data_IF_350182830596
#
_entry.id   IF_350182830596
#
_cell.length_a   1.000
_cell.length_b   1.000
_cell.length_c   1.000
_cell.angle_alpha   90.00
_cell.angle_beta   90.00
_cell.angle_gamma   90.00
#
_symmetry.space_group_name_H-M   'P 1'
#
loop_
_entity.id
_entity.type
_entity.pdbx_description
1 polymer ?
#
# COMPACT_ATOMS: atom_id res chain seq x y z
N UNK A 1 -38.24 1.78 28.74
CA UNK A 1 -37.64 2.63 27.51
C UNK A 1 -36.49 3.01 28.44
N UNK A 2 -34.77 2.39 28.44
CA UNK A 2 -33.58 3.25 28.39
C UNK A 2 -32.74 2.38 28.60
N UNK A 3 -32.19 1.69 26.92
CA UNK A 3 -31.28 0.95 26.66
C UNK A 3 -29.98 2.45 26.93
N UNK A 4 -29.01 2.33 27.33
CA UNK A 4 -27.97 3.10 27.67
C UNK A 4 -27.46 2.17 27.66
N UNK A 5 -26.64 2.33 26.30
CA UNK A 5 -25.94 2.26 24.94
C UNK A 5 -24.59 2.51 25.94
N UNK A 6 -24.18 2.04 26.73
CA UNK A 6 -22.63 1.73 27.00
C UNK A 6 -21.56 2.14 26.01
N UNK A 7 -21.40 3.01 25.13
CA UNK A 7 -20.53 3.06 24.33
C UNK A 7 -18.96 2.79 25.15
N UNK A 8 -18.59 1.66 24.67
CA UNK A 8 -17.39 1.30 25.21
C UNK A 8 -16.22 1.83 24.29
N UNK A 9 -15.63 2.87 25.27
CA UNK A 9 -14.79 3.82 25.18
C UNK A 9 -13.40 3.13 24.15
N UNK A 10 -13.07 3.37 22.99
CA UNK A 10 -12.80 2.97 22.40
C UNK A 10 -11.07 3.48 22.35
N UNK A 11 -9.92 2.62 23.23
CA UNK A 11 -8.79 2.69 23.19
C UNK A 11 -8.10 3.30 21.57
N UNK A 12 -7.66 4.43 21.47
CA UNK A 12 -6.72 4.83 20.33
C UNK A 12 -5.38 4.83 20.51
N UNK A 13 -4.49 4.62 19.71
CA UNK A 13 -3.22 4.49 19.77
C UNK A 13 -2.41 3.84 20.64
N UNK A 14 -2.63 2.51 20.94
CA UNK A 14 -2.07 2.11 22.37
C UNK A 14 -1.46 0.54 21.75
N UNK A 15 -1.20 0.80 20.81
CA UNK A 15 -0.53 -0.42 20.08
C UNK A 15 0.70 0.17 19.31
N UNK A 16 1.81 -0.59 19.39
CA UNK A 16 3.06 -0.21 18.47
C UNK A 16 3.32 -1.58 17.59
N UNK A 17 3.32 -1.51 16.63
CA UNK A 17 3.65 -2.38 15.37
C UNK A 17 5.50 -2.31 15.12
N UNK A 18 5.99 -3.49 14.56
CA UNK A 18 7.47 -3.68 14.35
C UNK A 18 7.45 -3.00 12.51
N UNK A 19 7.66 -2.02 12.32
CA UNK A 19 7.78 -1.72 10.96
C UNK A 19 9.47 -2.05 10.57
N UNK A 20 9.38 -2.98 9.13
CA UNK A 20 10.25 -3.57 8.89
C UNK A 20 11.23 -2.22 8.19
N UNK A 21 12.85 -2.65 8.18
CA UNK A 21 13.85 -1.72 7.49
C UNK A 21 13.57 -1.51 6.53
N UNK A 22 13.72 -2.41 5.63
CA UNK A 22 12.91 -2.51 4.31
C UNK A 22 11.68 -3.32 4.09
N UNK A 23 10.95 -2.76 3.07
CA UNK A 23 9.79 -3.47 2.62
C UNK A 23 9.52 -3.33 1.14
N UNK A 24 8.50 -3.93 0.65
CA UNK A 24 7.87 -3.52 -0.73
C UNK A 24 6.95 -3.55 -0.96
N UNK A 25 6.32 -2.58 -2.25
CA UNK A 25 5.40 -2.24 -2.33
C UNK A 25 5.17 -3.30 -4.25
N UNK A 26 4.09 -3.40 -4.21
CA UNK A 26 3.89 -4.74 -5.87
C UNK A 26 2.85 -3.94 -6.77
N UNK A 27 3.47 -4.09 -8.12
CA UNK A 27 2.20 -3.20 -9.02
C UNK A 27 2.38 -5.14 -9.89
N UNK A 28 1.06 -5.41 -10.25
CA UNK A 28 0.80 -6.58 -10.65
C UNK A 28 0.40 -6.53 -12.20
N UNK A 29 0.88 -6.83 -12.86
CA UNK A 29 -0.17 -7.29 -14.32
C UNK A 29 -1.18 -7.96 -14.60
N UNK A 30 -2.01 -7.82 -15.14
CA UNK A 30 -3.28 -8.55 -15.77
C UNK A 30 -3.22 -8.90 -17.05
N UNK A 31 -3.31 -10.12 -17.63
CA UNK A 31 -3.03 -10.36 -19.26
C UNK A 31 -4.86 -10.95 -19.66
N UNK A 32 -5.39 -10.09 -21.03
CA UNK A 32 -6.10 -11.18 -21.43
C UNK A 32 -6.04 -11.48 -22.74
N UNK A 33 -5.98 -12.37 -23.59
CA UNK A 33 -5.61 -13.04 -24.47
C UNK A 33 -4.25 -12.65 -25.37
N UNK A 34 -3.29 -12.49 -24.40
CA UNK A 34 -1.86 -12.28 -24.91
C UNK A 34 -1.43 -10.73 -24.47
N UNK A 35 -2.85 -9.80 -24.92
CA UNK A 35 -2.10 -8.63 -24.30
C UNK A 35 -2.57 -8.06 -22.85
N UNK A 36 -1.42 -7.20 -22.33
CA UNK A 36 -1.27 -6.95 -20.89
C UNK A 36 -2.89 -5.69 -20.74
N UNK A 37 -4.06 -5.80 -20.05
CA UNK A 37 -4.85 -5.58 -20.00
C UNK A 37 -4.62 -4.41 -18.46
N UNK A 38 -3.79 -4.49 -17.67
CA UNK A 38 -4.50 -3.87 -16.48
C UNK A 38 -2.82 -3.60 -15.61
N UNK A 39 -2.67 -2.67 -15.11
CA UNK A 39 -1.58 -2.21 -13.90
C UNK A 39 -2.03 -2.32 -12.22
N UNK A 40 -2.52 -2.84 -11.52
CA UNK A 40 -3.68 -2.61 -10.26
C UNK A 40 -1.84 -2.36 -9.31
N UNK A 41 -2.02 -1.39 -8.87
CA UNK A 41 -0.92 -1.28 -7.34
C UNK A 41 -1.42 -1.76 -5.97
N UNK A 42 -0.51 -2.78 -5.47
CA UNK A 42 -1.30 -3.65 -4.22
C UNK A 42 -0.84 -2.43 -2.98
N UNK A 43 -2.29 -2.20 -2.57
CA UNK A 43 -1.62 -1.32 -1.37
C UNK A 43 -0.88 -1.33 -0.17
N UNK A 44 -1.15 -2.87 0.21
CA UNK A 44 0.38 -4.19 0.83
C UNK A 44 1.32 -3.41 0.72
N UNK A 45 1.91 -3.67 1.72
CA UNK A 45 3.66 -3.13 1.85
C UNK A 45 4.04 -4.44 2.47
N UNK A 46 5.03 -5.41 1.58
CA UNK A 46 5.12 -6.42 2.26
C UNK A 46 6.59 -6.66 2.71
N UNK A 47 6.80 -7.05 4.00
CA UNK A 47 7.51 -6.88 4.94
C UNK A 47 9.32 -7.94 4.32
N UNK A 48 9.34 -8.68 3.02
CA UNK A 48 10.27 -9.21 2.93
C UNK A 48 9.77 -9.53 1.06
N UNK A 49 10.94 -10.03 0.00
CA UNK A 49 10.25 -10.64 -1.18
C UNK A 49 9.86 -12.07 -0.85
N UNK A 50 10.13 -12.43 0.31
CA UNK A 50 9.94 -13.85 0.31
C UNK A 50 7.98 -14.13 0.81
N UNK A 51 7.76 -13.08 1.68
CA UNK A 51 6.32 -12.93 1.98
C UNK A 51 5.36 -12.39 0.94
N UNK A 52 6.08 -11.64 -0.10
CA UNK A 52 5.27 -10.87 -1.52
C UNK A 52 5.33 -12.20 -2.29
N UNK A 53 6.57 -12.96 -2.52
CA UNK A 53 5.90 -14.68 -3.23
C UNK A 53 4.91 -15.58 -2.44
N UNK A 54 5.06 -15.84 -1.45
CA UNK A 54 4.20 -16.59 -0.72
C UNK A 54 2.59 -15.57 -1.05
N UNK A 55 2.24 -15.04 -0.76
CA UNK A 55 1.17 -13.89 -1.18
C UNK A 55 1.09 -13.86 -2.30
N UNK A 56 1.79 -13.46 -3.46
CA UNK A 56 1.29 -13.56 -4.93
C UNK A 56 0.77 -15.07 -4.92
N UNK A 57 1.62 -16.00 -4.99
CA UNK A 57 1.52 -17.29 -4.84
C UNK A 57 -0.21 -17.51 -4.61
N UNK A 58 -0.75 -16.62 -3.52
CA UNK A 58 -1.88 -17.38 -2.91
C UNK A 58 -2.75 -16.69 -3.70
N UNK A 59 -2.73 -15.34 -3.92
CA UNK A 59 -3.48 -14.48 -4.65
C UNK A 59 -3.47 -14.68 -6.44
N UNK A 60 -2.80 -14.91 -6.75
CA UNK A 60 -2.79 -15.94 -8.76
C UNK A 60 -3.52 -16.88 -8.44
N UNK A 61 -3.37 -17.97 -7.46
CA UNK A 61 -4.21 -19.01 -7.29
C UNK A 61 -5.84 -18.72 -6.93
N UNK A 62 -6.13 -18.18 -6.52
CA UNK A 62 -7.82 -17.53 -5.68
C UNK A 62 -7.93 -16.81 -6.99
N UNK A 63 -7.57 -15.57 -7.81
CA UNK A 63 -7.83 -15.08 -8.88
C UNK A 63 -8.07 -16.03 -10.04
N UNK A 64 -7.26 -17.12 -10.30
CA UNK A 64 -7.37 -17.62 -11.24
C UNK A 64 -8.91 -18.72 -11.24
N UNK A 65 -9.11 -18.63 -9.60
CA UNK A 65 -10.20 -19.70 -9.63
C UNK A 65 -11.62 -18.39 -9.55
N UNK A 66 -11.60 -17.47 -9.10
CA UNK A 66 -12.79 -16.56 -9.03
C UNK A 66 -12.87 -16.11 -10.46
N UNK A 67 -12.01 -15.66 -11.19
CA UNK A 67 -12.02 -14.69 -12.27
C UNK A 67 -12.37 -15.66 -13.30
N UNK A 68 -13.74 -15.99 -13.73
CA UNK A 68 -13.86 -16.33 -14.69
C UNK A 68 -14.14 -15.96 -16.09
N UNK A 69 -13.36 -14.66 -16.55
CA UNK A 69 -13.56 -13.79 -17.59
C UNK A 69 -12.56 -14.13 -18.35
N UNK A 70 -10.91 -14.91 -18.37
CA UNK A 70 -9.73 -15.18 -19.23
C UNK A 70 -8.73 -14.16 -19.02
N UNK A 71 -9.09 -13.73 -17.88
CA UNK A 71 -7.75 -12.79 -17.21
C UNK A 71 -6.72 -13.27 -16.58
N UNK A 72 -5.59 -13.65 -16.55
CA UNK A 72 -4.49 -14.20 -15.39
C UNK A 72 -3.58 -13.23 -15.11
N UNK A 73 -2.99 -13.22 -14.18
CA UNK A 73 -1.87 -12.55 -13.17
C UNK A 73 -0.82 -13.45 -14.06
N UNK A 74 0.29 -12.11 -14.65
CA UNK A 74 1.21 -12.69 -15.47
C UNK A 74 2.53 -12.95 -14.24
N UNK A 75 3.21 -13.83 -14.47
CA UNK A 75 4.40 -14.41 -13.46
C UNK A 75 5.53 -12.99 -13.03
N UNK A 76 5.37 -11.87 -13.86
CA UNK A 76 6.17 -10.77 -13.82
C UNK A 76 5.86 -9.77 -12.98
N UNK A 77 5.69 -8.92 -12.27
CA UNK A 77 5.48 -7.48 -11.37
C UNK A 77 6.60 -6.63 -11.61
N UNK A 78 6.14 -5.22 -11.16
CA UNK A 78 7.01 -4.43 -11.03
C UNK A 78 7.01 -4.03 -8.94
N UNK A 79 8.12 -4.28 -8.48
CA UNK A 79 8.43 -3.83 -6.93
C UNK A 79 8.44 -2.36 -7.10
N UNK A 80 8.60 -2.01 -5.74
CA UNK A 80 8.45 -0.71 -5.17
C UNK A 80 9.59 -0.72 -3.82
N UNK A 81 11.27 -0.96 -3.85
CA UNK A 81 11.52 -1.26 -2.70
C UNK A 81 11.16 0.32 -1.88
N UNK A 82 10.62 -0.13 -0.05
CA UNK A 82 10.60 1.14 0.50
C UNK A 82 11.95 0.92 1.33
N UNK A 83 12.02 2.20 1.97
CA UNK A 83 13.39 2.17 3.28
C UNK A 83 12.80 3.32 4.11
N UNK A 84 13.05 2.49 5.69
CA UNK A 84 12.03 3.04 6.77
C UNK A 84 12.97 4.00 6.87
N UNK A 85 12.47 5.12 7.14
CA UNK A 85 13.04 6.70 7.57
C UNK A 85 12.64 6.84 9.04
N UNK A 86 11.55 7.04 9.31
CA UNK A 86 10.75 7.46 10.67
C UNK A 86 9.81 6.97 10.78
N UNK A 87 8.95 6.82 12.34
CA UNK A 87 8.04 7.10 12.68
C UNK A 87 7.53 8.06 12.46
N UNK A 88 5.72 7.97 12.41
CA UNK A 88 4.85 9.33 12.43
C UNK A 88 3.71 8.67 13.30
N UNK A 89 3.90 9.47 14.18
CA UNK A 89 2.70 9.43 15.65
C UNK A 89 1.75 9.94 15.01
N UNK A 90 0.19 8.87 15.55
CA UNK A 90 -0.93 8.60 15.11
C UNK A 90 -1.76 9.36 16.00
N UNK A 91 -3.20 9.91 15.92
CA UNK A 91 -3.83 10.77 17.03
C UNK A 91 -5.36 10.90 16.64
N UNK A 92 -5.99 10.05 18.25
CA UNK A 92 -7.64 9.89 17.61
C UNK A 92 -7.94 10.59 16.94
N UNK A 93 -7.63 12.15 16.93
CA UNK A 93 -8.79 13.14 15.93
C UNK A 93 -8.24 12.21 14.31
N UNK A 94 -7.83 11.52 13.91
CA UNK A 94 -7.84 11.28 12.15
C UNK A 94 -8.49 9.58 11.97
N UNK A 95 -9.67 9.79 12.76
CA UNK A 95 -10.18 8.67 13.15
C UNK A 95 -11.58 9.33 12.73
N UNK A 96 -11.97 10.50 13.20
CA UNK A 96 -13.35 11.33 12.84
C UNK A 96 -13.69 12.00 11.76
N UNK A 97 -15.00 11.06 10.98
CA UNK A 97 -15.78 11.96 10.10
C UNK A 97 -15.20 12.46 8.96
N UNK A 98 -13.66 11.11 8.27
CA UNK A 98 -13.44 11.69 7.18
C UNK A 98 -14.29 12.57 6.14
N UNK A 99 -13.83 13.16 5.33
CA UNK A 99 -14.61 14.54 4.61
C UNK A 99 -14.12 14.09 3.15
N UNK A 100 -12.77 13.23 2.62
CA UNK A 100 -12.25 12.88 1.28
C UNK A 100 -12.35 11.42 1.29
N UNK A 101 -12.71 10.90 -0.19
CA UNK A 101 -12.71 8.93 -0.69
C UNK A 101 -11.86 9.58 -1.76
N UNK A 102 -10.71 8.91 -1.86
CA UNK A 102 -9.80 8.56 -2.64
C UNK A 102 -10.05 7.06 -3.84
N UNK A 103 -10.63 7.66 -4.82
CA UNK A 103 -10.77 6.56 -5.87
C UNK A 103 -9.67 5.54 -6.27
N UNK A 104 -9.64 4.82 -6.52
CA UNK A 104 -8.23 3.44 -6.92
C UNK A 104 -7.56 4.03 -8.01
N UNK A 105 -8.32 5.08 -9.06
CA UNK A 105 -7.59 5.58 -9.98
C UNK A 105 -6.44 6.72 -9.87
N UNK A 106 -6.60 7.91 -8.84
CA UNK A 106 -6.04 8.63 -8.41
C UNK A 106 -4.88 8.03 -7.78
N UNK A 107 -5.68 7.14 -6.60
CA UNK A 107 -4.03 6.76 -6.04
C UNK A 107 -3.31 5.85 -6.68
N UNK A 108 -3.40 5.36 -7.79
CA UNK A 108 -3.06 4.69 -8.98
C UNK A 108 -1.83 5.52 -9.72
N UNK A 109 -2.79 6.77 -9.67
CA UNK A 109 -1.57 8.03 -10.26
C UNK A 109 -0.97 8.64 -9.74
N UNK A 110 -1.00 8.55 -8.25
CA UNK A 110 -0.26 9.19 -7.65
C UNK A 110 1.02 8.28 -7.25
N UNK A 111 0.76 6.89 -6.95
CA UNK A 111 2.13 5.79 -6.48
C UNK A 111 2.51 5.59 -7.79
N UNK A 112 1.91 5.86 -9.28
CA UNK A 112 2.92 5.47 -10.16
C UNK A 112 3.89 6.84 -10.51
N UNK A 113 3.43 8.20 -10.36
CA UNK A 113 4.26 9.30 -10.29
C UNK A 113 5.12 9.40 -8.82
N UNK A 114 4.92 8.63 -7.43
CA UNK A 114 5.86 8.36 -7.19
C UNK A 114 7.23 7.62 -7.48
N UNK A 115 7.25 6.61 -7.83
CA UNK A 115 7.50 5.16 -8.49
C UNK A 115 8.31 5.48 -9.70
N UNK A 116 7.57 6.28 -10.41
CA UNK A 116 8.43 7.34 -12.00
C UNK A 116 9.68 8.27 -11.08
N UNK A 117 9.42 8.66 -10.03
CA UNK A 117 10.49 9.85 -9.59
C UNK A 117 10.80 9.19 -8.14
N UNK A 118 11.63 8.19 -7.52
CA UNK A 118 11.47 7.73 -6.37
C UNK A 118 12.09 8.69 -5.11
N UNK A 119 13.26 9.53 -5.71
CA UNK A 119 13.96 10.37 -4.67
C UNK A 119 13.50 11.43 -4.08
N UNK A 120 11.96 11.68 -4.99
CA UNK A 120 11.36 13.03 -4.73
C UNK A 120 10.05 12.87 -3.86
N UNK A 121 10.09 11.81 -3.28
CA UNK A 121 8.67 11.39 -2.20
C UNK A 121 8.94 10.04 -1.37
N UNK A 122 8.20 10.15 -0.38
CA UNK A 122 8.10 9.31 1.00
C UNK A 122 6.50 9.22 0.93
N UNK A 123 6.52 7.66 1.74
CA UNK A 123 5.22 7.69 1.88
C UNK A 123 4.63 7.08 3.42
N UNK A 124 3.79 6.93 3.35
CA UNK A 124 3.03 6.82 4.91
C UNK A 124 2.76 5.50 4.62
N UNK A 125 3.18 4.71 5.38
CA UNK A 125 2.83 3.49 5.74
C UNK A 125 1.99 2.95 7.25
N UNK A 126 0.39 2.24 7.39
CA UNK A 126 0.12 2.08 8.47
C UNK A 126 0.04 0.85 8.69
N UNK A 127 -0.25 -0.16 10.14
CA UNK A 127 -0.40 -1.11 10.22
C UNK A 127 -1.67 -1.28 10.20
N UNK A 128 -1.88 -2.58 10.12
CA UNK A 128 -3.64 -3.30 10.65
C UNK A 128 -3.48 -4.31 11.24
N UNK A 129 -4.06 -4.88 12.10
CA UNK A 129 -3.91 -5.97 13.79
C UNK A 129 -5.30 -6.82 12.84
N UNK A 130 -4.72 -7.68 11.59
CA UNK A 130 -5.67 -8.97 11.35
C UNK A 130 -4.96 -10.38 12.15
N UNK A 131 -6.46 -10.32 12.97
CA UNK A 131 -6.01 -11.47 14.40
C UNK A 131 -4.78 -11.09 14.86
N UNK A 132 -3.74 -12.40 14.70
CA UNK A 132 -2.58 -12.53 15.62
C UNK A 132 -1.44 -12.09 14.32
N UNK A 133 -1.48 -11.42 13.18
CA UNK A 133 -1.02 -10.49 12.63
C UNK A 133 -0.78 -9.34 12.29
N UNK A 134 0.20 -8.74 11.34
CA UNK A 134 0.00 -7.27 11.10
C UNK A 134 0.44 -6.86 10.06
N UNK A 135 -0.75 -6.35 8.70
CA UNK A 135 -0.63 -6.25 7.85
C UNK A 135 0.14 -4.41 7.52
N UNK A 136 0.84 -4.65 6.66
CA UNK A 136 0.88 -2.79 6.41
C UNK A 136 0.12 -2.67 5.25
N UNK A 137 0.03 -1.15 5.05
CA UNK A 137 -0.23 -0.73 3.68
C UNK A 137 -0.23 0.90 3.49
N UNK A 138 0.41 1.02 2.37
CA UNK A 138 0.64 2.25 1.78
C UNK A 138 -0.55 3.28 1.50
N UNK A 139 -0.28 4.50 2.38
CA UNK A 139 -1.75 5.03 2.16
C UNK A 139 -1.82 5.97 0.67
N UNK A 140 -0.84 7.05 1.05
CA UNK A 140 -0.57 7.80 -0.36
C UNK A 140 0.70 8.15 -0.52
N UNK A 141 1.24 8.66 -1.71
CA UNK A 141 2.70 9.07 -1.55
C UNK A 141 2.68 10.83 -1.15
N UNK A 142 4.11 11.30 -0.78
CA UNK A 142 4.03 12.44 -0.30
C UNK A 142 5.18 13.22 -1.25
N UNK A 143 5.41 14.42 -1.12
CA UNK A 143 6.58 14.79 -1.52
C UNK A 143 7.82 14.51 -0.20
N UNK A 144 8.95 14.40 -0.97
CA UNK A 144 10.01 14.16 0.14
C UNK A 144 9.96 15.24 1.28
N UNK A 145 9.36 16.64 0.85
CA UNK A 145 9.73 17.56 1.80
C UNK A 145 8.69 18.16 2.25
N UNK A 146 7.51 17.14 2.07
CA UNK A 146 5.94 17.78 2.67
C UNK A 146 6.47 17.47 4.41
N UNK A 147 5.25 19.10 4.59
CA UNK A 147 5.65 19.12 6.30
C UNK A 147 4.90 17.83 7.11
N UNK A 148 5.07 17.56 8.55
CA UNK A 148 4.23 16.85 9.17
C UNK A 148 2.44 17.53 9.18
N UNK A 149 2.45 18.71 8.81
CA UNK A 149 1.03 19.64 8.82
C UNK A 149 0.18 19.03 7.36
N UNK A 150 1.07 18.34 6.40
CA UNK A 150 0.31 18.47 5.02
C UNK A 150 0.07 16.96 5.19
N UNK A 151 0.57 15.89 6.07
CA UNK A 151 0.37 14.60 6.12
C UNK A 151 -0.70 14.72 7.33
N UNK A 152 -0.80 15.65 8.73
CA UNK A 152 -1.90 15.43 9.39
C UNK A 152 -3.10 16.08 9.11
N UNK A 153 -3.61 16.78 7.59
CA UNK A 153 -4.33 17.31 6.66
C UNK A 153 -4.56 16.02 5.92
N UNK A 154 -3.74 15.25 5.17
CA UNK A 154 -4.31 14.43 5.03
C UNK A 154 -5.09 13.06 5.60
N UNK A 155 -4.19 12.81 6.81
CA UNK A 155 -4.88 11.83 7.80
C UNK A 155 -6.31 12.63 8.44
N UNK A 156 -6.29 13.55 8.86
CA UNK A 156 -7.18 13.82 9.07
C UNK A 156 -9.11 14.00 8.34
N UNK A 157 -8.66 13.80 7.11
CA UNK A 157 -9.69 14.29 5.82
C UNK A 157 -10.10 13.41 5.43
N UNK A 158 -8.71 12.48 5.39
CA UNK A 158 -9.00 10.98 4.42
C UNK A 158 -9.97 9.97 4.73
N UNK A 159 -10.53 8.78 4.38
CA UNK A 159 -11.36 7.87 4.86
C UNK A 159 -10.43 6.62 4.69
N UNK A 160 -8.79 6.80 4.73
CA UNK A 160 -8.08 5.45 4.72
C UNK A 160 -8.14 4.53 6.16
N UNK A 161 -8.50 3.43 5.52
CA UNK A 161 -8.32 2.43 6.66
C UNK A 161 -7.07 2.23 7.88
N UNK A 162 -7.11 2.79 8.75
CA UNK A 162 -5.79 3.13 10.07
C UNK A 162 -6.13 2.26 11.08
N UNK A 163 -5.68 1.62 11.46
CA UNK A 163 -6.19 0.66 12.70
C UNK A 163 -6.26 1.61 14.19
N UNK A 164 -7.67 1.71 14.39
CA UNK A 164 -7.62 2.74 15.58
C UNK A 164 -6.77 2.51 16.66
N UNK A 165 -6.10 1.50 17.26
CA UNK A 165 -5.51 1.05 18.03
C UNK A 165 -4.14 1.17 17.75
N UNK A 166 -3.62 2.21 16.25
CA UNK A 166 -1.98 2.36 16.08
C UNK A 166 -1.58 3.30 16.63
N UNK A 167 -0.83 2.81 17.05
CA UNK A 167 0.19 4.46 18.07
C UNK A 167 0.94 5.37 16.90
N UNK A 168 1.48 4.57 16.10
CA UNK A 168 2.23 5.05 14.96
C UNK A 168 2.02 4.83 13.84
N UNK A 169 1.93 5.14 12.32
CA UNK A 169 2.65 4.77 11.22
C UNK A 169 3.82 5.11 10.97
N UNK A 170 4.48 4.31 9.69
CA UNK A 170 5.89 4.90 9.21
C UNK A 170 6.12 5.48 8.12
N UNK A 171 6.84 6.49 8.11
CA UNK A 171 7.80 6.84 6.77
C UNK A 171 8.44 6.80 6.30
N UNK A 172 8.21 6.02 4.75
CA UNK A 172 9.53 5.07 4.20
C UNK A 172 9.74 6.23 3.13
N UNK A 173 11.35 6.23 2.77
CA UNK A 173 11.50 6.25 1.16
C UNK A 173 11.12 5.81 0.15
N UNK A 174 11.20 6.15 -1.09
CA UNK A 174 10.84 4.86 -2.26
C UNK A 174 11.81 5.11 -3.06
N UNK A 175 12.37 3.52 -3.24
CA UNK A 175 13.68 3.14 -3.95
C UNK A 175 12.84 2.97 -5.32
N UNK A 176 14.40 2.80 -6.22
CA UNK A 176 13.94 2.63 -7.53
C UNK A 176 13.06 1.09 -7.74
N UNK A 177 12.15 1.03 -8.76
CA UNK A 177 11.12 0.48 -9.33
C UNK A 177 12.30 -0.82 -9.70
N UNK A 178 12.16 -2.23 -9.44
CA UNK A 178 12.45 -3.22 -10.02
C UNK A 178 11.54 -4.25 -10.66
N UNK A 179 11.85 -5.41 -11.88
CA UNK A 179 11.13 -5.89 -12.23
C UNK A 179 11.52 -7.29 -11.56
N UNK A 180 10.52 -7.96 -11.03
CA UNK A 180 10.01 -9.45 -10.13
C UNK A 180 9.70 -10.01 -10.86
N UNK A 181 9.71 -11.44 -10.99
CA UNK A 181 9.19 -12.64 -11.26
C UNK A 181 8.81 -13.34 -10.03
N UNK A 182 7.56 -13.06 -9.59
CA UNK A 182 6.97 -13.66 -8.64
C UNK A 182 7.09 -15.20 -8.37
N UNK A 183 7.11 -15.76 -8.93
CA UNK A 183 7.41 -17.04 -8.60
C UNK A 183 8.60 -18.12 -8.79
N UNK A 184 9.48 -17.29 -9.59
CA UNK A 184 11.23 -17.67 -9.78
C UNK A 184 11.59 -16.64 -8.73
N UNK A 185 11.51 -15.84 -8.48
CA UNK A 185 12.34 -14.83 -6.92
C UNK A 185 13.17 -13.94 -7.78
N UNK A 186 13.20 -14.46 -9.50
CA UNK A 186 14.51 -13.36 -9.85
C UNK A 186 13.59 -11.89 -9.91
N UNK A 187 14.86 -10.74 -9.26
CA UNK A 187 14.58 -9.39 -9.18
C UNK A 187 15.84 -8.83 -10.44
N UNK A 188 15.43 -7.98 -11.12
CA UNK A 188 16.48 -7.28 -12.36
C UNK A 188 15.67 -6.22 -12.63
N UNK A 189 16.57 -4.39 -13.50
CA UNK A 189 16.12 -3.52 -13.48
C UNK A 189 15.13 -3.56 -14.13
N UNK A 190 14.16 -2.55 -13.87
CA UNK A 190 12.89 -2.08 -14.43
C UNK A 190 13.26 -1.11 -15.88
N UNK A 191 13.22 -1.56 -16.96
CA UNK A 191 13.36 -0.84 -18.28
C UNK A 191 12.25 -0.39 -18.33
N UNK A 192 11.96 1.31 -18.32
CA UNK A 192 11.47 2.09 -18.82
C UNK A 192 9.82 2.46 -18.21
N UNK A 193 10.10 2.74 -16.68
CA UNK A 193 9.09 3.02 -15.99
C UNK A 193 8.42 4.52 -16.57
N UNK A 194 8.98 5.15 -16.80
CA UNK A 194 8.64 6.63 -17.32
C UNK A 194 7.12 7.13 -17.82
N UNK A 195 6.84 5.98 -18.51
CA UNK A 195 5.56 6.70 -19.08
C UNK A 195 4.20 5.89 -18.50
N UNK A 196 3.39 6.37 -17.83
CA UNK A 196 1.76 6.38 -17.26
C UNK A 196 1.02 5.36 -18.34
N UNK A 197 0.64 4.19 -17.95
CA UNK A 197 -0.28 2.97 -18.36
C UNK A 197 -1.06 4.00 -18.98
N UNK A 198 -1.47 4.07 -19.69
CA UNK A 198 -2.93 4.27 -20.23
C UNK A 198 -3.90 3.30 -19.92
N UNK A 199 -4.78 3.69 -18.85
CA UNK A 199 -5.51 2.40 -18.41
C UNK A 199 -6.90 3.31 -19.16
N UNK A 200 -7.39 2.56 -20.26
CA UNK A 200 -8.46 2.43 -20.81
C UNK A 200 -9.96 2.01 -20.33
#
# INVERSE_FOLDING_TARGET
MQDKERKKKTAYCYKMATFPKEAYMNYVFYARNEDIAMLYPFESVYPSIETLQEEMKDYSFTWNKEMANGMEIIDVSIIVPLVFHSLYPLRAEFWNNPTLHFDDLDRFRGFWKAAAKPHFYKVVVTPQWIKRQVAYHAVVPFYITAADEDIDAFMMHSDYPVDERAKYAALYTIGTPLRFNWKTGEISQAYHFEKTPILN
#
